data_IF_835084627654
#
_entry.id   IF_835084627654
#
_cell.length_a   1.000
_cell.length_b   1.000
_cell.length_c   1.000
_cell.angle_alpha   90.00
_cell.angle_beta   90.00
_cell.angle_gamma   90.00
#
_symmetry.space_group_name_H-M   'P 1'
#
loop_
_entity.id
_entity.type
_entity.pdbx_description
1 polymer ?
#
# COMPACT_ATOMS: atom_id res chain seq x y z
N UNK A 1 -9.36 -18.30 -25.94
CA UNK A 1 -8.36 -17.44 -24.58
C UNK A 1 -8.31 -16.71 -23.83
N UNK A 2 -7.19 -17.13 -22.35
CA UNK A 2 -7.79 -16.49 -21.47
C UNK A 2 -6.59 -15.97 -21.10
N UNK A 3 -7.90 -14.56 -20.83
CA UNK A 3 -6.55 -13.19 -20.43
C UNK A 3 -6.77 -13.08 -19.19
N UNK A 4 -5.54 -13.33 -18.68
CA UNK A 4 -4.96 -13.07 -17.75
C UNK A 4 -4.80 -11.42 -16.66
N UNK A 5 -5.58 -11.45 -16.80
CA UNK A 5 -5.85 -9.97 -16.18
C UNK A 5 -5.66 -8.92 -14.44
N UNK A 6 -4.79 -8.81 -14.53
CA UNK A 6 -4.05 -8.75 -12.95
C UNK A 6 -4.01 -7.56 -12.70
N UNK A 7 -4.34 -7.10 -11.22
CA UNK A 7 -4.07 -5.80 -11.15
C UNK A 7 -2.78 -5.13 -10.93
N UNK A 8 -2.69 -4.11 -11.37
CA UNK A 8 -1.48 -3.68 -10.73
C UNK A 8 -1.17 -2.35 -9.73
N UNK A 9 -1.14 -2.47 -8.72
CA UNK A 9 -1.19 -1.09 -8.16
C UNK A 9 0.84 -0.65 -7.67
N UNK A 10 0.68 0.50 -7.48
CA UNK A 10 1.86 1.72 -7.61
C UNK A 10 1.51 1.79 -5.79
N UNK A 11 2.83 1.51 -5.18
CA UNK A 11 3.29 1.64 -3.57
C UNK A 11 3.79 2.12 -3.42
N UNK A 12 3.95 3.51 -2.72
CA UNK A 12 4.90 4.56 -1.96
C UNK A 12 5.10 4.55 -0.77
N UNK A 13 6.20 4.60 -0.24
CA UNK A 13 6.47 4.99 1.20
C UNK A 13 7.15 6.31 1.43
N UNK A 14 6.76 7.02 2.54
CA UNK A 14 7.50 7.95 3.03
C UNK A 14 7.68 8.22 4.29
N UNK A 15 8.60 9.33 4.57
CA UNK A 15 9.56 9.56 5.71
C UNK A 15 9.61 8.14 6.40
N UNK A 16 9.59 8.22 7.29
CA UNK A 16 10.51 7.43 8.28
C UNK A 16 9.84 6.29 8.45
N UNK A 17 8.84 5.84 7.38
CA UNK A 17 8.63 4.62 6.98
C UNK A 17 9.37 4.36 6.43
N UNK A 18 9.48 4.78 5.16
CA UNK A 18 10.33 4.93 3.96
C UNK A 18 11.81 4.64 4.29
N UNK A 19 12.06 5.00 5.39
CA UNK A 19 13.76 5.02 6.06
C UNK A 19 13.74 3.09 6.75
N UNK A 20 12.82 3.03 7.52
CA UNK A 20 12.78 2.27 8.17
C UNK A 20 12.68 0.49 7.21
N UNK A 21 11.87 1.18 5.77
CA UNK A 21 11.88 -0.34 5.49
C UNK A 21 13.32 -0.05 4.16
N UNK A 22 13.66 0.57 3.85
CA UNK A 22 15.03 0.85 2.82
C UNK A 22 14.20 1.40 1.70
N UNK A 23 13.10 1.37 1.28
CA UNK A 23 12.17 1.03 -0.10
C UNK A 23 11.68 2.29 -0.15
N UNK A 24 11.92 3.13 -1.27
CA UNK A 24 11.01 4.52 -1.44
C UNK A 24 9.23 3.79 -2.28
N UNK A 25 9.20 3.07 -3.07
CA UNK A 25 8.19 2.73 -3.80
C UNK A 25 8.02 1.01 -4.30
N UNK A 26 7.12 0.50 -4.46
CA UNK A 26 7.14 -1.08 -4.63
C UNK A 26 5.78 -0.90 -5.92
N UNK A 27 6.12 -2.53 -6.14
CA UNK A 27 4.55 -2.41 -6.97
C UNK A 27 4.25 -3.85 -6.62
N UNK A 28 2.37 -3.77 -6.79
CA UNK A 28 1.93 -5.24 -5.85
C UNK A 28 0.80 -5.27 -7.47
N UNK A 29 1.20 -6.94 -7.43
CA UNK A 29 -0.05 -7.51 -8.36
C UNK A 29 -0.93 -8.60 -8.10
N UNK A 30 -1.97 -8.87 -8.30
CA UNK A 30 -2.72 -9.31 -7.84
C UNK A 30 -3.94 -9.97 -8.91
N UNK A 31 -4.28 -10.99 -8.90
CA UNK A 31 -5.25 -11.48 -9.69
C UNK A 31 -6.53 -10.91 -9.23
N UNK A 32 -7.10 -10.39 -8.30
CA UNK A 32 -8.80 -10.01 -7.83
C UNK A 32 -8.18 -9.11 -6.68
N UNK A 33 -9.25 -8.88 -6.65
CA UNK A 33 -9.75 -7.24 -6.06
C UNK A 33 -9.19 -7.56 -4.60
N UNK A 34 -7.90 -6.14 -3.82
CA UNK A 34 -7.84 -6.58 -3.03
C UNK A 34 -7.44 -5.18 -1.74
N UNK A 35 -7.19 -5.11 -0.58
CA UNK A 35 -7.53 -4.09 0.12
C UNK A 35 -5.89 -3.46 0.82
N UNK A 36 -6.41 -2.35 1.18
CA UNK A 36 -4.99 -1.97 1.38
C UNK A 36 -4.23 -2.76 2.21
N UNK A 37 -4.70 -2.84 3.23
CA UNK A 37 -4.15 -4.18 4.03
C UNK A 37 -3.26 -5.01 3.76
N UNK A 38 -4.51 -5.74 2.76
CA UNK A 38 -3.63 -6.88 1.74
C UNK A 38 -2.17 -6.77 1.24
N UNK A 39 -2.44 -5.59 0.24
CA UNK A 39 -1.47 -5.31 0.11
C UNK A 39 0.09 -4.89 1.17
N UNK A 40 -0.08 -4.59 2.61
CA UNK A 40 0.96 -4.34 3.00
C UNK A 40 1.35 -5.92 2.96
N UNK A 41 0.20 -7.40 3.82
CA UNK A 41 0.63 -7.70 3.88
C UNK A 41 1.45 -8.94 3.32
N UNK A 42 0.77 -9.03 1.54
CA UNK A 42 1.60 -9.37 0.34
C UNK A 42 3.28 -8.51 0.45
N UNK A 43 3.29 -7.42 0.74
CA UNK A 43 4.77 -7.27 0.78
C UNK A 43 5.54 -6.97 1.22
N UNK A 44 5.13 -7.14 2.68
CA UNK A 44 6.01 -7.36 4.26
C UNK A 44 5.45 -8.57 4.49
N UNK A 45 5.48 -9.72 4.50
CA UNK A 45 4.54 -11.10 5.49
C UNK A 45 5.15 -11.07 6.42
N UNK A 46 6.35 -10.28 6.82
CA UNK A 46 7.57 -10.55 8.21
C UNK A 46 7.27 -9.55 8.66
N UNK A 47 6.54 -8.36 8.34
CA UNK A 47 6.60 -7.05 9.06
C UNK A 47 5.38 -6.42 9.16
N UNK A 48 4.89 -6.27 10.25
CA UNK A 48 3.40 -6.20 10.59
C UNK A 48 3.36 -4.25 10.34
N UNK A 49 2.30 -4.09 9.88
CA UNK A 49 1.95 -2.19 9.86
C UNK A 49 2.46 -1.70 10.92
N UNK A 50 3.43 -1.16 11.05
CA UNK A 50 3.36 -0.02 12.32
C UNK A 50 2.33 0.39 13.06
N UNK A 51 2.06 0.75 13.64
CA UNK A 51 1.00 1.12 14.42
C UNK A 51 0.67 2.55 14.17
N UNK A 52 -0.39 2.88 14.16
CA UNK A 52 -0.79 4.01 13.46
C UNK A 52 -0.36 4.90 12.27
N UNK A 53 0.39 3.71 11.61
CA UNK A 53 0.51 4.08 9.99
C UNK A 53 -0.55 4.38 9.03
N UNK A 54 -0.62 5.60 8.24
CA UNK A 54 -1.46 5.96 7.66
C UNK A 54 -1.47 5.67 6.02
N UNK A 55 -2.90 5.63 5.03
CA UNK A 55 -2.80 5.07 3.99
C UNK A 55 -3.77 6.38 2.72
N UNK A 56 -3.22 5.99 2.14
CA UNK A 56 -3.88 7.24 0.82
C UNK A 56 -4.09 6.16 0.10
N UNK A 57 -5.32 6.04 -1.04
CA UNK A 57 -5.12 5.55 -2.31
C UNK A 57 -5.86 6.63 -3.25
N UNK A 58 -4.06 7.32 -4.34
CA UNK A 58 -4.50 7.83 -5.20
C UNK A 58 -4.79 9.50 -4.71
N UNK A 59 -3.92 9.49 -3.32
CA UNK A 59 -4.07 10.74 -3.00
C UNK A 59 -4.73 10.56 -1.49
N UNK A 60 -5.77 10.36 -1.75
CA UNK A 60 -6.94 10.56 -0.80
C UNK A 60 -6.58 9.68 0.58
N UNK A 61 -6.97 9.91 1.63
CA UNK A 61 -6.81 9.40 3.07
C UNK A 61 -7.98 7.84 3.03
N UNK A 62 -7.27 7.03 3.15
CA UNK A 62 -8.01 5.47 3.19
C UNK A 62 -8.34 5.02 4.08
N UNK A 63 -8.61 3.83 4.59
CA UNK A 63 -9.01 2.92 5.52
C UNK A 63 -8.00 1.82 4.78
N UNK A 64 -7.56 0.81 6.13
CA UNK A 64 -7.02 -0.69 5.65
C UNK A 64 -7.39 -1.47 5.02
N UNK A 65 -9.42 -1.04 4.93
CA UNK A 65 -10.30 -1.84 4.28
C UNK A 65 -11.00 -1.39 2.94
N UNK A 66 -9.83 0.05 2.79
CA UNK A 66 -10.41 0.23 1.38
C UNK A 66 -10.12 -0.71 0.35
N UNK A 67 -10.87 -1.28 -0.38
CA UNK A 67 -10.49 -1.91 -1.78
C UNK A 67 -9.61 -1.24 -2.68
N UNK A 68 -9.02 -1.41 -3.62
CA UNK A 68 -8.12 -0.68 -4.61
C UNK A 68 -8.28 -1.24 -5.85
N UNK A 69 -8.19 -0.73 -7.09
CA UNK A 69 -8.07 -1.03 -7.98
C UNK A 69 -6.72 -1.20 -9.29
N UNK A 70 -7.07 -1.56 -10.55
CA UNK A 70 -5.81 -1.65 -11.16
C UNK A 70 -5.61 0.28 -11.56
N UNK A 71 -4.17 -0.06 -11.39
CA UNK A 71 -4.09 1.41 -11.60
C UNK A 71 -3.60 2.04 -10.56
N UNK A 72 -4.48 2.28 -9.14
CA UNK A 72 -4.42 3.02 -8.28
C UNK A 72 -2.69 2.85 -7.66
N UNK A 73 -2.62 4.12 -6.90
CA UNK A 73 -1.57 4.48 -6.33
C UNK A 73 -1.58 4.40 -4.69
N UNK A 74 -1.08 3.83 -4.12
CA UNK A 74 -1.40 3.34 -2.39
C UNK A 74 -0.05 3.77 -2.09
N UNK A 75 -0.64 5.01 -0.67
CA UNK A 75 0.50 5.29 -0.24
C UNK A 75 0.99 4.76 1.29
N UNK A 76 1.73 4.59 2.07
CA UNK A 76 1.90 4.59 3.26
C UNK A 76 2.66 5.56 3.82
N UNK A 77 2.45 6.22 5.20
CA UNK A 77 2.93 6.86 5.58
C UNK A 77 2.95 7.12 6.98
N UNK A 78 3.46 7.74 8.10
CA UNK A 78 3.18 7.22 9.45
C UNK A 78 2.66 8.80 9.84
N UNK A 79 2.29 8.63 10.79
CA UNK A 79 1.01 9.58 11.70
C UNK A 79 1.93 10.77 11.65
N UNK A 80 1.27 12.20 11.17
CA UNK A 80 1.79 13.34 11.33
C UNK A 80 1.08 13.97 12.70
N UNK A 81 2.04 13.62 13.43
CA UNK A 81 2.72 13.90 14.67
C UNK A 81 2.79 15.22 14.84
N UNK A 82 1.75 16.47 15.43
CA UNK A 82 1.84 17.61 15.53
C UNK A 82 2.68 18.11 16.43
N UNK A 83 3.70 17.78 16.21
CA UNK A 83 4.56 18.69 16.90
C UNK A 83 5.89 18.58 17.45
#
# INVERSE_FOLDING_TARGET
MIKNSVMTVQIKYFASLRDRLGRAEDRFSVAETTTVAEIWAGLWPETPLPPNTLAAVNMEYASLEQTVRDGDEVAFFPPVTGG
#
